data_IF_875245380755
#
_entry.id   IF_875245380755
#
_cell.length_a   1.000
_cell.length_b   1.000
_cell.length_c   1.000
_cell.angle_alpha   90.00
_cell.angle_beta   90.00
_cell.angle_gamma   90.00
#
_symmetry.space_group_name_H-M   'P 1'
#
loop_
_entity.id
_entity.type
_entity.pdbx_description
1 polymer ?
#
# COMPACT_ATOMS: atom_id res chain seq x y z
N UNK A 1 -15.14 3.94 6.98
CA UNK A 1 -14.33 5.21 5.67
C UNK A 1 -13.72 4.34 5.79
N UNK A 2 -13.15 3.68 3.78
CA UNK A 2 -12.37 2.81 3.24
C UNK A 2 -10.66 2.73 3.98
N UNK A 3 -10.05 1.18 3.93
CA UNK A 3 -8.71 1.80 4.27
C UNK A 3 -8.30 1.99 3.27
N UNK A 4 -6.72 2.32 3.34
CA UNK A 4 -5.93 2.66 2.52
C UNK A 4 -5.48 1.59 1.07
N UNK A 5 -5.23 0.59 2.02
CA UNK A 5 -5.34 -0.68 0.81
C UNK A 5 -6.15 -0.82 -0.27
N UNK A 6 -7.62 -0.38 0.08
CA UNK A 6 -8.99 -0.43 -0.73
C UNK A 6 -8.92 0.70 -1.73
N UNK A 7 -7.76 1.75 -1.27
CA UNK A 7 -8.11 2.81 -2.31
C UNK A 7 -6.82 2.31 -3.36
N UNK A 8 -5.97 2.31 -2.99
CA UNK A 8 -4.85 1.08 -3.87
C UNK A 8 -5.20 0.43 -4.59
N UNK A 9 -5.88 -0.28 -4.38
CA UNK A 9 -6.81 -1.08 -5.17
C UNK A 9 -7.37 -0.49 -6.70
N UNK A 10 -8.17 0.26 -6.25
CA UNK A 10 -9.35 0.75 -7.15
C UNK A 10 -8.05 1.76 -8.33
N UNK A 11 -6.89 2.32 -7.66
CA UNK A 11 -5.99 3.16 -8.07
C UNK A 11 -4.88 2.15 -9.53
N UNK A 12 -4.82 1.11 -9.22
CA UNK A 12 -4.47 -0.67 -9.62
C UNK A 12 -5.78 -0.77 -10.83
N UNK A 13 -6.86 -1.00 -10.20
CA UNK A 13 -7.75 -1.40 -11.67
C UNK A 13 -7.40 0.03 -12.64
N UNK A 14 -7.46 1.71 -12.26
CA UNK A 14 -7.48 2.42 -12.95
C UNK A 14 -6.29 2.13 -14.01
N UNK A 15 -5.07 2.20 -13.47
CA UNK A 15 -3.70 1.69 -14.47
C UNK A 15 -3.84 0.57 -15.30
N UNK A 16 -4.32 -0.91 -14.71
CA UNK A 16 -4.39 -1.90 -15.70
C UNK A 16 -4.66 -1.54 -16.80
N UNK A 17 -6.64 -0.77 -16.85
CA UNK A 17 -7.14 -0.96 -17.73
C UNK A 17 -6.86 -0.36 -19.07
N UNK A 18 -6.13 0.71 -18.67
CA UNK A 18 -5.54 1.54 -20.34
C UNK A 18 -3.86 0.61 -20.69
N UNK A 19 -3.45 0.10 -19.81
CA UNK A 19 -2.28 -0.88 -20.14
C UNK A 19 -2.72 -2.21 -20.85
N UNK A 20 -3.79 -2.65 -20.86
CA UNK A 20 -4.53 -4.12 -21.38
C UNK A 20 -4.98 -3.22 -22.72
N UNK A 21 -5.34 -2.61 -22.73
CA UNK A 21 -6.07 -1.40 -24.11
C UNK A 21 -4.39 -1.30 -25.04
N UNK A 22 -3.34 -0.59 -24.42
CA UNK A 22 -2.45 -0.46 -25.00
C UNK A 22 -1.57 -1.90 -25.28
N UNK A 23 -1.62 -3.24 -24.83
CA UNK A 23 -0.71 -4.23 -25.26
C UNK A 23 -1.84 -4.42 -26.75
N UNK A 24 -3.41 -4.95 -26.48
CA UNK A 24 -4.22 -4.94 -27.30
C UNK A 24 -3.94 -4.09 -28.70
N UNK A 25 -3.50 -3.23 -28.71
CA UNK A 25 -3.32 -2.16 -29.61
C UNK A 25 -1.99 -2.12 -30.31
N UNK A 26 -0.58 -2.80 -29.67
CA UNK A 26 0.29 -3.15 -29.79
C UNK A 26 0.73 -4.58 -30.40
N UNK A 27 -0.78 -5.61 -29.91
CA UNK A 27 -0.52 -6.79 -30.80
C UNK A 27 -1.37 -6.93 -32.31
N UNK A 28 -2.39 -5.71 -32.54
CA UNK A 28 -3.16 -5.15 -33.50
C UNK A 28 -1.89 -4.67 -34.61
N UNK A 29 -1.02 -3.66 -34.35
CA UNK A 29 0.48 -2.67 -34.89
C UNK A 29 1.04 -4.13 -35.26
N UNK A 30 1.29 -5.50 -34.77
CA UNK A 30 2.31 -6.30 -35.35
C UNK A 30 3.53 -6.49 -34.40
N UNK A 31 3.47 -5.17 -33.62
CA UNK A 31 4.56 -4.94 -32.90
C UNK A 31 5.61 -6.08 -31.91
N UNK A 32 4.05 -6.63 -31.40
CA UNK A 32 4.12 -8.01 -29.98
C UNK A 32 3.64 -9.39 -30.57
N UNK A 33 4.31 -10.02 -31.27
CA UNK A 33 4.86 -11.08 -31.93
C UNK A 33 4.25 -12.50 -30.71
N UNK A 34 3.50 -13.07 -30.57
CA UNK A 34 3.01 -13.94 -30.02
C UNK A 34 2.86 -15.67 -30.37
N UNK A 35 2.80 -15.64 -31.40
CA UNK A 35 3.22 -16.96 -32.11
C UNK A 35 4.36 -16.65 -33.95
N UNK A 36 5.37 -17.70 -33.98
CA UNK A 36 6.01 -17.53 -34.57
C UNK A 36 5.34 -16.18 -35.69
N UNK A 37 6.19 -15.56 -35.82
CA UNK A 37 6.17 -14.96 -37.31
C UNK A 37 7.43 -14.89 -37.95
N UNK A 38 6.93 -15.43 -39.39
CA UNK A 38 7.77 -15.51 -40.42
C UNK A 38 8.18 -13.58 -40.91
N UNK A 39 9.17 -13.60 -41.39
CA UNK A 39 9.50 -11.94 -41.60
C UNK A 39 8.54 -11.68 -42.40
N UNK A 40 7.76 -11.99 -43.24
CA UNK A 40 6.60 -11.36 -43.87
C UNK A 40 5.82 -11.02 -43.39
N UNK A 41 5.35 -11.20 -41.96
CA UNK A 41 4.13 -10.99 -41.37
C UNK A 41 4.33 -9.86 -40.20
N UNK A 42 5.48 -9.80 -39.70
CA UNK A 42 5.62 -9.05 -38.74
C UNK A 42 6.83 -8.29 -39.04
N UNK A 43 7.29 -7.26 -40.00
CA UNK A 43 8.72 -6.49 -40.54
C UNK A 43 8.93 -5.39 -39.20
N UNK A 44 7.87 -5.05 -38.01
CA UNK A 44 8.17 -4.20 -37.03
C UNK A 44 8.43 -4.80 -35.58
N UNK A 45 9.19 -6.31 -35.65
CA UNK A 45 8.75 -6.80 -34.35
C UNK A 45 9.93 -6.18 -33.80
N UNK A 46 10.05 -5.33 -32.42
CA UNK A 46 10.53 -5.05 -31.23
C UNK A 46 10.50 -5.49 -30.35
N UNK A 47 11.61 -6.54 -29.74
CA UNK A 47 11.58 -6.97 -28.50
C UNK A 47 11.26 -5.98 -26.83
N UNK A 48 11.07 -4.81 -27.33
CA UNK A 48 11.04 -3.63 -26.11
C UNK A 48 9.64 -3.73 -25.82
N UNK A 49 8.40 -3.80 -27.33
CA UNK A 49 7.27 -4.23 -26.61
C UNK A 49 6.64 -4.86 -25.92
N UNK A 50 7.42 -5.99 -25.49
CA UNK A 50 7.04 -6.80 -24.53
C UNK A 50 7.15 -6.31 -23.04
N UNK A 51 7.34 -5.04 -23.13
CA UNK A 51 7.58 -4.48 -21.75
C UNK A 51 6.00 -4.05 -21.29
N UNK A 52 5.01 -3.76 -22.17
CA UNK A 52 3.68 -3.93 -21.85
C UNK A 52 2.82 -4.73 -21.59
N UNK A 53 3.00 -6.35 -22.03
CA UNK A 53 2.38 -7.24 -21.23
C UNK A 53 3.23 -7.49 -20.00
N UNK A 54 4.32 -7.55 -19.66
CA UNK A 54 5.26 -7.53 -18.50
C UNK A 54 4.96 -7.05 -17.66
N UNK A 55 4.82 -5.51 -18.08
CA UNK A 55 3.73 -4.73 -16.85
C UNK A 55 2.46 -5.35 -15.94
N UNK A 56 1.61 -4.97 -17.02
CA UNK A 56 0.29 -5.40 -16.96
C UNK A 56 0.23 -6.82 -16.19
N UNK A 57 1.21 -7.85 -16.68
CA UNK A 57 0.97 -8.74 -15.72
C UNK A 57 1.30 -8.58 -14.07
N UNK A 58 2.32 -7.79 -13.85
CA UNK A 58 3.02 -7.32 -12.61
C UNK A 58 2.01 -6.53 -12.08
N UNK A 59 1.05 -5.61 -12.36
CA UNK A 59 -0.08 -5.28 -12.41
C UNK A 59 -1.00 -5.70 -11.90
N UNK A 60 -1.52 -7.41 -12.40
CA UNK A 60 -2.45 -7.86 -11.95
C UNK A 60 -2.27 -8.75 -10.94
N UNK A 61 -0.42 -9.33 -10.75
CA UNK A 61 -0.04 -10.34 -9.59
C UNK A 61 -0.40 -9.34 -8.27
N UNK A 62 -0.31 -8.10 -8.29
CA UNK A 62 -0.05 -7.15 -7.36
C UNK A 62 -1.34 -6.92 -6.65
N UNK A 63 -2.54 -6.71 -7.71
CA UNK A 63 -3.63 -6.81 -7.38
C UNK A 63 -4.88 -7.78 -6.59
N UNK A 64 -4.21 -8.86 -7.62
CA UNK A 64 -4.56 -10.09 -6.67
C UNK A 64 -4.03 -10.21 -5.50
N UNK A 65 -2.33 -10.63 -5.14
CA UNK A 65 -2.22 -10.13 -3.90
C UNK A 65 -2.68 -9.21 -2.56
N UNK A 66 -3.00 -8.33 -3.35
CA UNK A 66 -3.66 -7.19 -2.39
C UNK A 66 -5.03 -8.10 -2.34
N UNK A 67 -5.92 -8.03 -3.09
CA UNK A 67 -7.75 -8.53 -2.90
C UNK A 67 -7.50 -10.23 -2.12
N UNK A 68 -6.57 -10.95 -2.03
CA UNK A 68 -6.08 -12.33 -1.55
C UNK A 68 -5.91 -12.01 0.18
N UNK A 69 -4.87 -11.14 0.19
CA UNK A 69 -4.82 -10.59 1.69
C UNK A 69 -5.60 -9.93 2.58
N UNK A 70 -6.73 -9.10 1.78
CA UNK A 70 -7.41 -8.49 2.70
C UNK A 70 -8.28 -9.06 3.51
N UNK A 71 -8.01 -10.16 3.76
CA UNK A 71 -8.76 -10.65 4.57
C UNK A 71 -8.06 -11.29 5.94
N UNK A 72 -6.71 -11.02 5.51
CA UNK A 72 -5.70 -11.62 6.67
C UNK A 72 -5.57 -10.73 7.72
N UNK A 73 -5.58 -10.65 8.79
CA UNK A 73 -5.04 -9.86 10.31
C UNK A 73 -3.82 -9.56 9.85
N UNK A 74 -3.53 -8.04 10.58
CA UNK A 74 -2.47 -7.31 10.51
C UNK A 74 -1.19 -8.37 10.71
N UNK A 75 0.08 -7.48 10.18
CA UNK A 75 1.60 -8.00 10.45
C UNK A 75 1.78 -9.59 10.06
N UNK A 76 1.30 -9.68 9.20
CA UNK A 76 1.47 -11.16 8.30
C UNK A 76 2.10 -10.90 6.86
N UNK A 77 2.30 -10.08 6.45
CA UNK A 77 2.25 -9.52 5.05
C UNK A 77 2.95 -8.74 5.24
N UNK A 78 4.33 -8.92 3.60
CA UNK A 78 5.42 -8.43 3.12
C UNK A 78 4.61 -6.91 2.96
N UNK A 79 4.02 -6.03 2.28
CA UNK A 79 3.67 -5.25 1.77
C UNK A 79 2.80 -4.08 2.97
N UNK A 80 2.03 -4.92 4.20
CA UNK A 80 1.78 -4.21 4.94
C UNK A 80 2.47 -3.21 6.34
N UNK A 81 4.08 -3.12 5.90
CA UNK A 81 5.18 -2.18 6.00
C UNK A 81 4.71 -1.01 5.42
N UNK A 82 4.46 -0.95 4.40
CA UNK A 82 4.28 -0.15 2.95
C UNK A 82 3.06 0.48 2.87
N UNK A 83 2.05 -0.53 3.34
CA UNK A 83 0.42 0.52 2.56
C UNK A 83 -0.43 -0.78 3.77
N UNK A 84 -0.58 0.16 4.94
CA UNK A 84 -1.41 -0.36 6.16
C UNK A 84 -2.53 -0.58 5.38
N UNK A 85 -3.19 -2.05 6.16
CA UNK A 85 -4.80 -2.45 5.57
C UNK A 85 -5.87 -2.13 6.51
N UNK A 86 -5.32 -1.08 7.25
CA UNK A 86 -6.16 -0.54 8.95
C UNK A 86 -7.06 0.31 8.44
N UNK A 87 -8.32 0.26 9.09
CA UNK A 87 -9.22 1.44 9.18
C UNK A 87 -8.35 2.45 8.98
N UNK A 88 -8.79 3.39 8.50
CA UNK A 88 -8.40 4.59 8.36
C UNK A 88 -9.07 5.51 9.96
N UNK A 89 -9.68 4.97 10.33
CA UNK A 89 -10.49 5.03 12.06
C UNK A 89 -9.40 4.89 12.67
N UNK A 90 -8.82 3.32 13.04
CA UNK A 90 -8.32 2.52 13.91
C UNK A 90 -6.84 3.45 13.39
N UNK A 91 -6.50 3.67 12.46
CA UNK A 91 -5.29 4.12 12.26
C UNK A 91 -4.94 5.65 12.67
N UNK A 92 -5.65 6.36 12.36
CA UNK A 92 -5.67 7.57 12.85
C UNK A 92 -5.80 8.26 14.18
N UNK A 93 -5.87 7.32 15.39
CA UNK A 93 -6.36 7.20 16.28
C UNK A 93 -4.92 6.70 17.13
N UNK A 94 -4.33 5.83 16.53
CA UNK A 94 -3.06 4.92 17.17
C UNK A 94 -1.59 6.17 16.17
N UNK A 95 -2.10 6.68 15.12
CA UNK A 95 -1.07 7.31 14.62
C UNK A 95 -0.94 9.04 16.14
N UNK A 96 -2.19 9.49 16.42
CA UNK A 96 -2.74 10.69 17.00
C UNK A 96 -2.17 10.03 17.96
N UNK A 97 -2.10 9.01 18.91
CA UNK A 97 -1.44 8.72 20.46
C UNK A 97 0.28 8.69 19.85
N UNK A 98 0.63 8.12 19.19
CA UNK A 98 2.13 8.23 18.97
C UNK A 98 2.50 9.77 19.01
N UNK A 99 1.58 10.32 17.68
CA UNK A 99 2.26 11.58 17.49
C UNK A 99 1.88 12.72 18.86
N UNK A 100 1.00 12.15 20.21
CA UNK A 100 1.30 13.23 21.19
C UNK A 100 2.15 12.27 22.44
N UNK A 101 2.45 11.50 21.84
CA UNK A 101 3.79 10.56 23.28
C UNK A 101 5.06 11.34 22.17
N UNK A 102 5.23 11.22 21.15
CA UNK A 102 6.17 12.15 20.59
C UNK A 102 6.79 13.45 20.26
N UNK A 103 5.11 14.04 20.45
CA UNK A 103 4.93 15.64 21.01
C UNK A 103 5.68 16.44 22.15
N UNK A 104 6.86 17.20 22.09
CA UNK A 104 7.70 17.44 23.36
C UNK A 104 6.54 18.35 24.45
N UNK A 105 5.41 18.76 23.69
CA UNK A 105 4.32 19.93 24.25
C UNK A 105 3.53 18.69 25.46
N UNK A 106 3.66 17.67 25.27
CA UNK A 106 2.96 16.51 26.16
C UNK A 106 3.87 16.33 27.34
N UNK A 107 5.23 16.12 26.91
CA UNK A 107 6.16 16.12 27.90
C UNK A 107 6.29 17.10 29.27
N UNK A 108 6.17 18.19 29.03
CA UNK A 108 5.89 18.78 30.73
C UNK A 108 4.96 18.21 31.44
N UNK A 109 3.60 18.50 31.04
CA UNK A 109 2.31 18.17 30.95
C UNK A 109 2.16 16.46 31.76
N UNK A 110 2.63 15.66 31.14
CA UNK A 110 2.95 14.35 31.69
C UNK A 110 4.14 14.27 32.47
N UNK A 111 5.13 15.10 32.87
CA UNK A 111 5.56 15.01 33.80
C UNK A 111 5.10 15.81 35.34
N UNK A 112 4.67 16.77 35.16
CA UNK A 112 3.94 17.06 36.43
C UNK A 112 2.79 16.49 36.53
N UNK A 113 2.21 15.58 36.18
CA UNK A 113 1.00 14.67 36.78
C UNK A 113 1.99 13.36 37.32
N UNK A 114 3.24 13.33 36.76
CA UNK A 114 3.51 12.38 37.41
C UNK A 114 4.41 12.32 38.81
N UNK A 115 4.63 13.55 38.86
CA UNK A 115 5.18 14.56 39.81
C UNK A 115 4.20 14.24 41.08
N UNK A 116 3.36 14.85 40.60
CA UNK A 116 1.78 14.70 41.39
C UNK A 116 1.41 13.50 42.49
N UNK A 117 1.72 12.54 40.90
CA UNK A 117 1.17 11.42 41.91
C UNK A 117 2.21 10.72 43.03
N UNK A 118 3.86 11.04 42.58
CA UNK A 118 4.61 11.11 43.25
C UNK A 118 4.68 11.21 44.47
N UNK A 119 4.39 12.62 44.95
CA UNK A 119 4.07 13.72 45.77
C UNK A 119 2.88 12.90 47.08
N UNK A 120 1.47 13.03 46.05
CA UNK A 120 0.44 12.41 46.72
C UNK A 120 0.65 11.03 47.74
N UNK A 121 1.70 10.12 47.04
CA UNK A 121 1.98 8.68 47.49
C UNK A 121 2.87 8.88 48.68
N UNK A 122 4.13 10.16 48.19
CA UNK A 122 4.80 10.15 49.96
C UNK A 122 3.99 10.94 50.74
N UNK A 123 2.37 11.56 50.75
CA UNK A 123 1.83 11.85 51.61
C UNK A 123 1.34 10.76 52.62
N UNK A 124 0.40 10.48 51.76
CA UNK A 124 -0.10 9.06 52.06
C UNK A 124 1.10 7.74 53.16
N UNK A 125 2.18 7.74 52.68
CA UNK A 125 3.24 7.54 53.59
C UNK A 125 3.62 7.71 54.70
N UNK A 126 3.16 9.36 54.81
CA UNK A 126 3.52 9.79 56.61
C UNK A 126 2.61 10.14 57.10
N UNK A 127 1.34 10.06 56.57
CA UNK A 127 0.07 10.06 57.83
C UNK A 127 0.00 8.51 58.06
#
# INVERSE_FOLDING_TARGET
>A
MDSPASRAQRVLIGVALPLYLLTALAIVEGRIVIFGCDLLVCPNADNRALFLPALAFLVTIAFLYMHFTRNREHEFALLDKWISRESEADMRIRLRSEQTEASGESLGTSWATMEQKHLEIRLEEEE
#
